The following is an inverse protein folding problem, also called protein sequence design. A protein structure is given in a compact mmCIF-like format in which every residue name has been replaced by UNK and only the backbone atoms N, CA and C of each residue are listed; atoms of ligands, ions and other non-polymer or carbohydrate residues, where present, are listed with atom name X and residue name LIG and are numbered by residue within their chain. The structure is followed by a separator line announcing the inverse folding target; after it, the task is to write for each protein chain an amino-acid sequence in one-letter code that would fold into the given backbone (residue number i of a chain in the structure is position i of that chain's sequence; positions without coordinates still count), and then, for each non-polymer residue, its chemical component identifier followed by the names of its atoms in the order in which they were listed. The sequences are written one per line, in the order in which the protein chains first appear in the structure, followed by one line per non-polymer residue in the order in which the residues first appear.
data_IF_611370864709
#
_entry.id   IF_611370864709
#
_cell.length_a   1.000
_cell.length_b   1.000
_cell.length_c   1.000
_cell.angle_alpha   90.00
_cell.angle_beta   90.00
_cell.angle_gamma   90.00
#
_symmetry.space_group_name_H-M   'P 1'
#
loop_
_entity.id
_entity.type
_entity.pdbx_description
1 polymer ?
#
# COMPACT_ATOMS: atom_id res chain seq x y z
N UNK A 1 -2.95 -2.67 11.58
CA UNK A 1 -2.95 -4.17 11.67
C UNK A 1 -3.86 -4.51 10.98
N UNK A 2 -4.15 -6.08 10.39
CA UNK A 2 -4.86 -6.36 9.62
C UNK A 2 -5.26 -7.52 10.08
N UNK A 3 -6.31 -8.33 10.02
CA UNK A 3 -7.05 -9.59 10.36
C UNK A 3 -7.76 -10.35 9.16
N UNK A 4 -7.29 -11.45 9.26
CA UNK A 4 -8.16 -12.06 8.15
C UNK A 4 -8.67 -13.19 8.38
N UNK A 5 -10.04 -13.43 7.67
CA UNK A 5 -11.28 -14.23 8.05
C UNK A 5 -12.17 -14.31 6.65
N UNK A 6 -12.79 -16.10 7.22
CA UNK A 6 -13.59 -16.28 5.77
C UNK A 6 -14.32 -15.54 5.65
N UNK A 7 -15.24 -14.70 6.20
CA UNK A 7 -16.15 -14.42 6.09
C UNK A 7 -16.81 -13.00 6.49
N UNK A 8 -17.03 -12.12 5.98
CA UNK A 8 -17.53 -10.52 6.29
C UNK A 8 -18.51 -10.34 7.37
N UNK A 9 -19.15 -11.43 7.77
CA UNK A 9 -19.69 -11.54 9.17
C UNK A 9 -18.87 -10.89 10.06
N UNK A 10 -17.93 -12.65 10.34
CA UNK A 10 -16.78 -12.94 10.77
C UNK A 10 -16.15 -11.62 11.45
N UNK A 11 -15.63 -10.96 9.87
CA UNK A 11 -14.65 -9.69 10.35
C UNK A 11 -15.27 -8.25 10.82
N UNK A 12 -16.55 -8.51 10.58
CA UNK A 12 -17.52 -7.07 11.37
C UNK A 12 -17.65 -7.47 12.85
N UNK A 13 -17.94 -8.51 13.22
CA UNK A 13 -17.70 -9.77 14.34
C UNK A 13 -16.57 -8.79 15.13
N UNK A 14 -15.27 -9.69 14.74
CA UNK A 14 -13.88 -9.17 14.95
C UNK A 14 -13.33 -8.06 15.48
N UNK A 15 -14.28 -7.19 14.30
CA UNK A 15 -13.97 -5.76 14.54
C UNK A 15 -14.41 -4.68 15.53
N UNK A 16 -15.68 -4.99 15.81
CA UNK A 16 -16.28 -4.64 17.11
C UNK A 16 -15.66 -4.84 18.70
N UNK A 17 -15.36 -6.53 18.38
CA UNK A 17 -14.55 -6.94 19.42
C UNK A 17 -13.33 -6.41 20.02
N UNK A 18 -12.51 -6.20 18.85
CA UNK A 18 -11.00 -5.42 19.15
C UNK A 18 -11.26 -3.70 19.15
N UNK A 19 -12.50 -3.08 18.52
CA UNK A 19 -12.58 -1.62 19.00
C UNK A 19 -12.50 -1.85 20.12
N UNK A 20 -13.61 -2.42 21.01
CA UNK A 20 -14.26 -2.47 22.14
C UNK A 20 -12.96 -2.29 23.21
N UNK A 21 -12.13 -3.61 22.93
CA UNK A 21 -10.62 -3.76 23.27
C UNK A 21 -9.67 -2.79 23.43
N UNK A 22 -9.10 -2.30 22.53
CA UNK A 22 -8.47 -1.37 22.08
C UNK A 22 -8.55 -0.11 22.97
N UNK A 23 -10.41 0.41 22.37
CA UNK A 23 -10.75 1.54 23.56
C UNK A 23 -10.76 1.94 25.17
N UNK A 24 -11.42 0.44 25.41
CA UNK A 24 -11.63 0.36 27.09
C UNK A 24 -10.53 -0.13 27.41
N UNK A 25 -9.70 -0.95 27.28
CA UNK A 25 -8.51 -1.79 28.05
C UNK A 25 -7.37 -0.97 27.86
N UNK A 26 -6.81 -1.06 26.37
CA UNK A 26 -5.87 -0.10 26.18
C UNK A 26 -5.79 1.65 25.81
N UNK A 27 -6.81 2.25 26.06
CA UNK A 27 -6.95 3.72 26.01
C UNK A 27 -6.15 3.95 24.76
N UNK A 28 -6.89 3.27 23.33
CA UNK A 28 -6.34 3.76 22.30
C UNK A 28 -7.38 3.86 21.30
N UNK A 29 -7.76 4.95 20.60
CA UNK A 29 -8.62 5.86 19.88
C UNK A 29 -8.78 5.47 18.40
N UNK A 30 -9.67 4.00 17.84
CA UNK A 30 -9.54 3.84 16.63
C UNK A 30 -10.16 4.82 15.18
N UNK A 31 -9.24 4.81 14.39
CA UNK A 31 -9.87 5.65 13.50
C UNK A 31 -10.79 5.04 12.70
N UNK A 32 -12.35 5.47 12.49
CA UNK A 32 -13.34 4.98 11.57
C UNK A 32 -12.82 4.97 10.05
N UNK A 33 -12.50 6.00 9.52
CA UNK A 33 -12.51 6.39 8.04
C UNK A 33 -11.52 5.62 7.52
N UNK A 34 -10.35 5.31 8.14
CA UNK A 34 -9.32 4.38 7.86
C UNK A 34 -9.32 2.66 8.64
N UNK A 35 -10.40 2.18 9.13
CA UNK A 35 -10.86 1.06 9.55
C UNK A 35 -12.14 0.56 9.19
N UNK A 36 -11.88 -0.70 7.96
CA UNK A 36 -12.73 -1.14 7.18
C UNK A 36 -12.58 -2.23 7.54
N UNK A 37 -13.85 -3.65 7.14
CA UNK A 37 -14.04 -4.81 6.78
C UNK A 37 -13.97 -4.59 5.11
N UNK A 38 -13.65 -5.56 4.80
CA UNK A 38 -13.05 -5.34 3.12
C UNK A 38 -12.24 -6.28 2.18
N UNK A 39 -12.84 -6.37 1.40
CA UNK A 39 -11.62 -7.47 0.54
C UNK A 39 -10.71 -7.34 0.47
N UNK A 40 -9.70 -8.33 0.91
CA UNK A 40 -8.06 -7.84 0.88
C UNK A 40 -7.45 -7.48 -0.57
N UNK A 41 -8.09 -7.92 -1.25
CA UNK A 41 -7.64 -7.22 -2.80
C UNK A 41 -7.84 -5.84 -3.16
N UNK A 42 -8.83 -5.36 -2.49
CA UNK A 42 -9.42 -3.86 -3.04
C UNK A 42 -8.24 -2.80 -1.53
N UNK A 43 -8.58 -3.45 -0.85
CA UNK A 43 -7.13 -2.87 0.52
C UNK A 43 -6.15 -2.99 0.11
N UNK A 44 -5.30 -1.60 1.14
CA UNK A 44 -4.38 -1.89 0.60
C UNK A 44 -3.60 -1.49 2.29
N UNK A 45 -2.09 -2.00 2.31
CA UNK A 45 -1.51 -1.84 3.99
C UNK A 45 -0.40 -1.93 3.57
N UNK A 46 0.65 -1.37 3.80
CA UNK A 46 1.92 -0.99 4.07
C UNK A 46 2.30 -0.81 2.13
N UNK A 47 1.70 -0.09 1.45
CA UNK A 47 2.01 0.34 0.07
C UNK A 47 1.84 -0.94 -0.75
N UNK A 48 1.33 -2.11 -0.49
CA UNK A 48 0.77 -3.11 -0.74
C UNK A 48 -0.49 -3.64 -1.26
N UNK A 49 -1.18 -4.20 -1.79
CA UNK A 49 -2.53 -4.62 -1.98
C UNK A 49 -2.23 -6.19 -1.99
N UNK A 50 -3.39 -7.24 -1.95
CA UNK A 50 -3.14 -8.46 -2.59
C UNK A 50 -3.42 -8.76 -3.39
N UNK A 51 -3.19 -9.86 -4.07
CA UNK A 51 -3.72 -10.21 -5.76
C UNK A 51 -3.93 -12.06 -5.28
N UNK A 52 -4.49 -12.56 -6.47
CA UNK A 52 -4.83 -13.66 -6.70
C UNK A 52 -4.73 -14.58 -7.86
N UNK A 53 -4.18 -15.03 -7.80
CA UNK A 53 -3.87 -16.20 -8.99
C UNK A 53 -4.04 -17.61 -8.95
N UNK A 54 -3.68 -18.52 -10.15
CA UNK A 54 -4.25 -19.85 -10.14
C UNK A 54 -3.42 -20.63 -8.84
N UNK A 55 -2.16 -19.73 -7.83
CA UNK A 55 -1.45 -20.18 -7.18
C UNK A 55 -1.05 -20.30 -5.87
N UNK A 56 -2.26 -18.97 -5.86
CA UNK A 56 -2.54 -18.53 -4.59
C UNK A 56 -2.17 -16.80 -5.00
N UNK A 57 -2.07 -16.48 -3.04
CA UNK A 57 -2.32 -14.81 -2.92
C UNK A 57 -0.89 -14.35 -3.09
N UNK A 58 -0.79 -13.70 -3.60
CA UNK A 58 0.36 -12.76 -3.84
C UNK A 58 0.34 -11.50 -3.24
N UNK A 59 1.41 -10.32 -3.49
CA UNK A 59 1.55 -8.89 -2.56
C UNK A 59 1.64 -8.50 -4.25
N UNK A 60 0.75 -7.45 -4.39
CA UNK A 60 1.21 -6.29 -5.37
C UNK A 60 1.30 -5.37 -4.98
N UNK A 61 2.46 -3.84 -5.35
CA UNK A 61 1.80 -2.97 -5.22
C UNK A 61 0.57 -1.98 -5.39
N UNK A 62 0.34 -1.66 -4.33
CA UNK A 62 -1.05 -0.41 -4.11
C UNK A 62 -0.90 0.71 -5.46
N UNK A 63 -2.24 0.68 -6.20
CA UNK A 63 -2.32 1.76 -7.01
C UNK A 63 -1.61 3.12 -6.74
N UNK A 64 -1.86 3.67 -5.57
CA UNK A 64 -1.79 4.52 -5.49
C UNK A 64 0.31 5.03 -5.05
N UNK A 65 1.05 3.50 -4.90
CA UNK A 65 2.21 3.23 -4.34
C UNK A 65 3.01 3.56 -6.14
N UNK A 66 1.98 2.53 -7.02
CA UNK A 66 2.50 2.86 -8.71
C UNK A 66 2.43 4.33 -9.08
N UNK A 67 1.03 5.28 -8.76
CA UNK A 67 0.89 6.03 -9.19
C UNK A 67 1.84 7.31 -8.77
N UNK A 68 2.75 6.97 -7.24
CA UNK A 68 3.38 8.17 -6.84
C UNK A 68 4.79 7.67 -7.61
N UNK A 69 5.04 6.56 -7.96
CA UNK A 69 6.38 6.60 -8.82
C UNK A 69 6.08 6.74 -9.87
N UNK A 70 5.17 6.66 -10.89
CA UNK A 70 5.08 7.41 -12.08
C UNK A 70 4.95 8.86 -11.89
N UNK A 71 4.30 9.37 -11.15
CA UNK A 71 4.48 10.95 -11.27
C UNK A 71 6.00 11.15 -10.58
N UNK A 72 6.68 10.57 -9.83
CA UNK A 72 7.97 11.38 -9.65
C UNK A 72 9.24 11.07 -10.97
N UNK A 73 8.71 9.55 -11.95
CA UNK A 73 9.05 9.62 -12.84
C UNK A 73 9.19 10.84 -13.90
N UNK A 74 7.83 10.77 -14.15
CA UNK A 74 7.24 12.35 -14.71
C UNK A 74 8.23 13.77 -14.60
N UNK A 75 8.55 13.59 -12.64
CA UNK A 75 8.73 14.85 -12.92
C UNK A 75 10.17 14.90 -13.40
N UNK A 76 10.99 14.00 -12.93
CA UNK A 76 12.49 13.58 -13.46
C UNK A 76 12.99 13.61 -15.18
N UNK A 77 11.71 13.16 -15.52
CA UNK A 77 11.66 13.25 -17.53
C UNK A 77 11.18 14.37 -17.99
N UNK A 78 10.90 15.46 -16.93
CA UNK A 78 10.11 17.11 -17.63
C UNK A 78 11.13 17.72 -18.80
N UNK A 79 10.57 18.17 -19.82
CA UNK A 79 11.24 18.44 -20.79
C UNK A 79 11.91 19.47 -20.96
N UNK A 80 11.92 20.55 -19.98
CA UNK A 80 12.43 21.62 -19.28
C UNK A 80 13.20 21.90 -17.90
N UNK A 81 13.91 20.67 -17.85
CA UNK A 81 14.65 20.39 -16.25
C UNK A 81 16.56 21.06 -17.58
N UNK A 82 16.77 21.01 -18.32
CA UNK A 82 18.15 21.60 -18.60
C UNK A 82 19.41 21.30 -18.22
N UNK A 83 18.95 19.53 -17.98
CA UNK A 83 20.17 18.59 -17.69
C UNK A 83 20.56 17.52 -18.91
N UNK A 84 21.90 17.11 -18.74
CA UNK A 84 22.35 16.00 -19.54
C UNK A 84 21.84 14.48 -19.63
N UNK A 85 21.36 13.61 -20.77
CA UNK A 85 20.57 12.80 -20.66
C UNK A 85 21.71 11.40 -19.42
N UNK A 86 22.69 11.75 -19.00
CA UNK A 86 23.63 11.07 -18.21
C UNK A 86 23.14 11.21 -16.84
N UNK A 87 22.57 12.21 -16.58
CA UNK A 87 22.60 12.67 -15.00
C UNK A 87 20.93 11.94 -14.99
N UNK A 88 19.97 12.58 -15.81
CA UNK A 88 18.59 12.17 -15.91
C UNK A 88 18.87 10.73 -16.09
N UNK A 89 19.18 10.08 -16.39
CA UNK A 89 19.25 8.20 -16.46
C UNK A 89 19.87 7.85 -14.81
N UNK A 90 21.02 8.37 -14.59
CA UNK A 90 21.46 8.45 -13.04
C UNK A 90 20.69 8.84 -12.14
N UNK A 91 19.71 9.70 -11.82
CA UNK A 91 18.66 9.97 -11.00
C UNK A 91 17.30 8.42 -11.19
N UNK A 92 17.29 8.52 -12.38
CA UNK A 92 16.11 7.41 -12.16
C UNK A 92 16.45 6.02 -12.11
N UNK A 93 17.98 5.89 -12.29
CA UNK A 93 18.40 4.54 -11.71
C UNK A 93 18.18 4.40 -10.23
N UNK A 94 19.08 5.67 -9.89
CA UNK A 94 18.64 5.83 -8.17
C UNK A 94 17.00 5.62 -7.33
N UNK A 95 16.29 5.98 -8.20
CA UNK A 95 14.77 6.41 -8.07
C UNK A 95 14.20 4.62 -8.22
N UNK A 96 14.55 4.24 -9.56
CA UNK A 96 14.11 3.15 -9.22
C UNK A 96 14.63 1.32 -8.59
N UNK A 97 15.85 1.78 -8.27
CA UNK A 97 16.89 0.88 -7.91
C UNK A 97 16.07 1.04 -6.12
N UNK A 98 15.62 1.90 -5.58
CA UNK A 98 15.07 1.82 -3.94
C UNK A 98 13.68 1.32 -4.00
N UNK A 99 12.72 1.45 -5.61
CA UNK A 99 11.54 0.99 -5.78
C UNK A 99 11.37 -0.01 -5.85
N UNK A 100 12.50 -0.69 -6.32
CA UNK A 100 12.07 -2.17 -6.93
C UNK A 100 12.80 -3.32 -5.93
N UNK A 101 13.89 -2.43 -4.86
CA UNK A 101 14.01 -2.87 -3.46
C UNK A 101 12.73 -3.54 -2.66
N UNK A 102 12.24 -2.16 -2.68
CA UNK A 102 11.12 -1.97 -1.38
C UNK A 102 9.72 -3.27 -1.91
N UNK A 103 9.66 -3.35 -3.46
CA UNK A 103 8.40 -4.09 -4.31
C UNK A 103 9.02 -5.66 -4.86
N UNK A 104 10.27 -5.51 -4.63
CA UNK A 104 10.72 -6.67 -4.91
C UNK A 104 10.40 -8.33 -4.51
#
# INVERSE_FOLDING_TARGET
CNIYVKSQRAGERVMRSITQFLEKRLKVKVNPDKTKVGSPLRLKFLGFSLGVDHNGAYARPAKQSQQRVKKALKLLTKRNRGISLTRMFEEIHRKMRGWLQYYS
#
